data_IF_806793801239
#
_entry.id   IF_806793801239
#
_cell.length_a   1.000
_cell.length_b   1.000
_cell.length_c   1.000
_cell.angle_alpha   90.00
_cell.angle_beta   90.00
_cell.angle_gamma   90.00
#
_symmetry.space_group_name_H-M   'P 1'
#
loop_
_entity.id
_entity.type
_entity.pdbx_description
1 polymer ?
#
# COMPACT_ATOMS: atom_id res chain seq x y z
N UNK A 1 7.50 -6.02 -23.49
CA UNK A 1 8.57 -5.35 -22.45
C UNK A 1 6.98 -4.56 -21.60
N UNK A 2 6.50 -4.18 -22.04
CA UNK A 2 5.10 -2.91 -21.43
C UNK A 2 3.94 -4.39 -20.91
N UNK A 3 3.78 -5.08 -21.20
CA UNK A 3 2.80 -6.15 -20.90
C UNK A 3 3.92 -6.48 -19.64
N UNK A 4 4.88 -7.08 -19.44
CA UNK A 4 5.81 -7.90 -18.79
C UNK A 4 5.82 -6.81 -17.67
N UNK A 5 5.88 -6.33 -17.77
CA UNK A 5 6.02 -4.96 -16.65
C UNK A 5 4.44 -4.77 -15.69
N UNK A 6 3.62 -4.60 -16.48
CA UNK A 6 2.10 -4.47 -15.97
C UNK A 6 2.03 -5.95 -14.80
N UNK A 7 2.41 -7.12 -15.89
CA UNK A 7 2.49 -8.53 -14.41
C UNK A 7 3.29 -8.47 -13.56
N UNK A 8 4.46 -8.19 -13.87
CA UNK A 8 5.37 -8.11 -12.62
C UNK A 8 5.07 -7.13 -11.28
N UNK A 9 4.68 -5.79 -12.05
CA UNK A 9 4.09 -4.95 -10.84
C UNK A 9 2.65 -5.60 -10.44
N UNK A 10 1.67 -6.18 -10.89
CA UNK A 10 0.20 -6.95 -10.60
C UNK A 10 0.54 -7.86 -9.21
N UNK A 11 1.68 -8.71 -9.99
CA UNK A 11 1.84 -10.06 -9.36
C UNK A 11 2.76 -9.05 -7.39
N UNK A 12 3.96 -7.99 -8.03
CA UNK A 12 4.40 -7.55 -6.70
C UNK A 12 2.81 -6.99 -5.79
N UNK A 13 2.52 -6.27 -6.79
CA UNK A 13 1.57 -5.10 -5.59
C UNK A 13 0.59 -6.65 -4.64
N UNK A 14 -0.07 -7.63 -5.65
CA UNK A 14 -0.93 -8.71 -5.03
C UNK A 14 -0.20 -9.66 -3.29
N UNK A 15 1.66 -9.71 -3.91
CA UNK A 15 2.24 -10.45 -2.66
C UNK A 15 2.03 -9.49 -1.83
N UNK A 16 2.33 -8.07 -1.98
CA UNK A 16 3.08 -6.99 -0.86
C UNK A 16 1.54 -6.86 0.08
N UNK A 17 0.36 -6.75 -0.67
CA UNK A 17 -1.27 -6.93 0.04
C UNK A 17 -1.06 -7.90 0.92
N UNK A 18 -0.70 -9.26 0.76
CA UNK A 18 -0.94 -10.50 1.77
C UNK A 18 0.49 -10.18 2.45
N UNK A 19 1.01 -9.69 2.29
CA UNK A 19 2.19 -9.26 3.50
C UNK A 19 1.79 -8.47 4.37
N UNK A 20 1.31 -7.00 3.66
CA UNK A 20 0.74 -6.32 4.53
C UNK A 20 -0.12 -6.99 5.83
N UNK A 21 -0.85 -7.38 5.35
CA UNK A 21 -2.47 -8.12 6.31
C UNK A 21 -1.62 -9.03 7.32
N UNK A 22 -1.02 -10.04 7.26
CA UNK A 22 -0.32 -11.21 7.65
C UNK A 22 0.58 -10.46 8.46
N UNK A 23 1.71 -9.43 8.38
CA UNK A 23 2.43 -8.88 8.86
C UNK A 23 2.10 -7.67 10.24
N UNK A 24 0.97 -6.78 9.81
CA UNK A 24 0.53 -5.90 10.22
C UNK A 24 -0.10 -5.22 11.71
N UNK A 25 -0.11 -7.22 12.47
CA UNK A 25 0.00 -7.30 13.60
C UNK A 25 -1.26 -6.90 14.42
N UNK A 26 -2.38 -6.09 13.88
CA UNK A 26 -4.00 -6.61 13.70
C UNK A 26 -4.29 -6.50 12.05
N UNK A 27 -5.52 -7.35 12.09
CA UNK A 27 -6.16 -7.50 10.74
C UNK A 27 -5.91 -6.29 9.79
N UNK A 28 -5.51 -6.06 8.73
CA UNK A 28 -5.54 -4.68 7.75
C UNK A 28 -6.77 -4.56 7.59
N UNK A 29 -7.62 -3.30 8.51
CA UNK A 29 -8.58 -3.23 7.80
C UNK A 29 -8.77 -3.34 6.38
N UNK A 30 -9.76 -4.26 5.95
CA UNK A 30 -9.71 -4.48 4.70
C UNK A 30 -10.12 -3.73 3.19
N UNK A 31 -10.24 -2.78 3.86
CA UNK A 31 -10.21 -1.14 2.97
C UNK A 31 -9.02 -0.89 2.89
N UNK A 32 -7.85 -0.91 3.84
CA UNK A 32 -6.48 -0.23 3.08
C UNK A 32 -5.53 -1.84 2.29
N UNK A 33 -6.41 -2.93 2.60
CA UNK A 33 -5.67 -3.63 1.54
C UNK A 33 -6.19 -3.66 0.14
N UNK A 34 -7.32 -3.67 -0.31
CA UNK A 34 -8.11 -3.28 -1.48
C UNK A 34 -7.65 -1.57 -2.33
N UNK A 35 -6.95 -0.83 -1.78
CA UNK A 35 -6.75 -0.12 -1.97
C UNK A 35 -5.19 0.44 -2.13
N UNK A 36 -4.44 -0.47 -2.08
CA UNK A 36 -3.27 -0.36 -2.57
C UNK A 36 -3.29 0.06 -3.67
N UNK A 37 -2.53 1.14 -4.06
CA UNK A 37 -1.95 1.94 -5.60
C UNK A 37 -0.52 2.07 -5.39
N UNK A 38 0.25 2.20 -6.72
CA UNK A 38 1.51 2.25 -6.99
C UNK A 38 1.37 3.53 -7.92
N UNK A 39 0.22 3.76 -8.05
CA UNK A 39 0.23 4.75 -9.36
C UNK A 39 -1.14 5.60 -9.76
N UNK A 40 -0.86 7.08 -9.62
CA UNK A 40 -2.14 7.80 -9.32
C UNK A 40 -3.18 6.92 -10.64
N UNK A 41 -4.59 6.91 -10.15
CA UNK A 41 -5.56 5.91 -11.45
C UNK A 41 -6.72 7.04 -11.23
N UNK A 42 -7.77 7.00 -11.98
CA UNK A 42 -9.06 7.74 -12.39
C UNK A 42 -9.45 7.25 -10.89
N UNK A 43 -9.58 5.62 -10.41
CA UNK A 43 -9.81 5.31 -9.33
C UNK A 43 -9.38 5.79 -7.69
N UNK A 44 -8.45 5.69 -7.91
CA UNK A 44 -7.28 5.67 -6.62
C UNK A 44 -6.01 6.97 -6.77
N UNK A 45 -5.70 7.26 -5.36
CA UNK A 45 -4.53 7.99 -5.66
C UNK A 45 -3.64 7.00 -4.47
N UNK A 46 -2.05 6.95 -5.53
CA UNK A 46 -0.84 6.57 -5.30
C UNK A 46 -0.65 6.60 -3.23
N UNK A 47 -0.66 5.23 -2.89
CA UNK A 47 -0.03 5.21 -1.31
C UNK A 47 0.53 4.19 -1.29
N UNK A 48 1.44 3.80 -2.12
CA UNK A 48 2.89 3.07 -1.72
C UNK A 48 4.07 4.09 -2.00
N UNK A 49 5.31 4.17 -0.79
CA UNK A 49 5.85 4.74 -1.36
C UNK A 49 7.68 4.47 -0.21
N UNK A 50 8.52 4.74 -1.11
CA UNK A 50 9.79 4.43 -0.40
C UNK A 50 10.61 5.54 0.54
N UNK A 51 10.68 5.32 1.09
CA UNK A 51 11.87 6.26 2.09
C UNK A 51 12.96 5.78 2.92
N UNK A 52 13.99 5.96 2.73
CA UNK A 52 15.64 5.06 3.10
C UNK A 52 15.39 3.93 2.70
N UNK A 53 15.01 3.37 1.75
CA UNK A 53 15.20 2.41 1.48
C UNK A 53 14.41 1.11 1.73
N UNK A 54 13.12 1.85 2.43
CA UNK A 54 11.96 1.24 3.33
C UNK A 54 10.46 1.33 2.53
N UNK A 55 9.85 0.19 1.93
CA UNK A 55 8.55 0.73 1.07
C UNK A 55 7.40 0.76 2.74
N UNK A 56 6.92 2.11 2.40
CA UNK A 56 5.68 2.20 3.46
C UNK A 56 4.31 2.32 2.76
N UNK A 57 3.22 2.31 2.88
CA UNK A 57 2.32 2.79 2.53
C UNK A 57 1.42 3.86 3.55
N UNK A 58 0.42 5.08 2.69
CA UNK A 58 -0.20 5.90 3.54
C UNK A 58 -1.78 5.58 2.73
N UNK A 59 -2.75 5.65 3.96
CA UNK A 59 -3.60 5.43 3.60
C UNK A 59 -4.56 6.82 4.45
N UNK A 60 -5.28 7.61 3.56
CA UNK A 60 -6.20 8.50 4.01
C UNK A 60 -7.51 8.24 4.55
N UNK A 61 -7.58 8.54 5.87
CA UNK A 61 -9.28 8.18 6.83
C UNK A 61 -9.58 9.39 6.92
N UNK A 62 -11.23 8.85 6.15
CA UNK A 62 -12.21 10.16 6.79
C UNK A 62 -13.11 9.62 8.14
N UNK A 63 -12.44 9.60 8.71
CA UNK A 63 -13.49 9.76 10.27
C UNK A 63 -14.15 11.14 10.59
N UNK A 64 -15.15 11.23 10.53
CA UNK A 64 -16.52 12.50 10.67
C UNK A 64 -16.34 13.15 9.37
N UNK A 65 -16.44 14.42 10.05
CA UNK A 65 -16.77 15.74 8.80
C UNK A 65 -15.68 16.84 9.01
N UNK A 66 -14.41 16.41 8.05
CA UNK A 66 -13.27 17.13 8.05
C UNK A 66 -12.77 17.07 7.14
N UNK A 67 -11.23 17.32 6.87
CA UNK A 67 -9.97 16.61 5.58
C UNK A 67 -9.36 15.32 6.21
N UNK A 68 -9.51 14.74 5.16
CA UNK A 68 -9.06 13.02 5.67
C UNK A 68 -7.28 13.20 6.10
N UNK A 69 -7.13 12.80 7.57
CA UNK A 69 -5.92 12.05 7.85
C UNK A 69 -5.29 11.33 7.45
N UNK A 70 -4.30 11.47 6.70
CA UNK A 70 -2.83 10.61 6.07
C UNK A 70 -2.33 9.79 7.54
N UNK A 71 -2.55 8.84 6.95
CA UNK A 71 -1.70 7.18 7.96
C UNK A 71 -0.66 6.48 7.42
N UNK A 72 0.76 7.25 7.72
CA UNK A 72 1.60 6.31 7.19
C UNK A 72 1.98 5.34 7.93
N UNK A 73 2.41 4.14 7.42
CA UNK A 73 2.21 2.74 8.16
C UNK A 73 3.61 2.37 7.16
N UNK A 74 5.00 1.83 7.84
CA UNK A 74 5.99 1.28 7.64
C UNK A 74 5.67 -0.39 8.34
N UNK A 75 6.40 -1.17 7.19
CA UNK A 75 6.32 -2.39 6.76
C UNK A 75 7.24 -2.73 7.81
N UNK A 76 7.16 -4.06 8.32
CA UNK A 76 8.37 -4.90 9.34
C UNK A 76 9.78 -4.43 8.33
N UNK A 77 11.05 -4.96 8.89
CA UNK A 77 11.58 -4.90 8.12
C UNK A 77 11.78 -5.70 6.79
N UNK A 78 11.34 -6.87 7.52
CA UNK A 78 11.77 -8.11 6.39
C UNK A 78 10.71 -8.01 5.32
N UNK A 79 9.82 -6.96 5.18
CA UNK A 79 8.74 -6.74 4.06
C UNK A 79 8.92 -5.32 3.42
N UNK A 80 9.86 -4.23 4.29
CA UNK A 80 10.42 -3.30 3.81
C UNK A 80 10.88 -2.78 3.20
N UNK A 81 12.17 -4.15 2.66
CA UNK A 81 13.49 -4.42 2.07
C UNK A 81 13.10 -4.63 0.57
N UNK A 82 11.84 -5.16 0.78
CA UNK A 82 11.66 -5.88 -0.96
C UNK A 82 11.84 -5.33 -2.39
#
# INVERSE_FOLDING_TARGET
AAQDYFAEHNRFTQLLAVLVEITGGMPARGTELVNLCHTNTLAGQRNIFVHDGYVFTVLATSKGTGRAKLIPRFLPHAVGQL
#
